data_IF_040835433060
#
_entry.id   IF_040835433060
#
_cell.length_a   1.000
_cell.length_b   1.000
_cell.length_c   1.000
_cell.angle_alpha   90.00
_cell.angle_beta   90.00
_cell.angle_gamma   90.00
#
_symmetry.space_group_name_H-M   'P 1'
#
loop_
_entity.id
_entity.type
_entity.pdbx_description
1 polymer ?
#
# COMPACT_ATOMS: atom_id res chain seq x y z
N UNK A 1 38.16 14.75 28.81
CA UNK A 1 37.72 13.40 28.08
C UNK A 1 36.94 12.97 27.93
N UNK A 2 36.50 12.17 26.90
CA UNK A 2 35.30 11.77 26.24
C UNK A 2 33.76 11.52 27.05
N UNK A 3 32.93 12.02 27.06
CA UNK A 3 31.34 12.04 27.41
C UNK A 3 31.03 10.55 26.38
N UNK A 4 30.46 9.91 27.24
CA UNK A 4 29.81 8.48 26.82
C UNK A 4 28.33 9.30 26.44
N UNK A 5 27.79 9.30 25.24
CA UNK A 5 26.68 9.21 24.87
C UNK A 5 26.32 7.63 24.64
N UNK A 6 25.39 7.62 25.86
CA UNK A 6 24.68 6.69 25.67
C UNK A 6 23.33 6.49 24.65
N UNK A 7 23.79 5.96 23.46
CA UNK A 7 23.00 5.57 22.38
C UNK A 7 21.94 4.84 22.98
N UNK A 8 20.78 5.11 23.30
CA UNK A 8 19.29 4.49 23.93
C UNK A 8 19.08 3.74 22.53
N UNK A 9 19.56 2.69 22.02
CA UNK A 9 18.43 2.23 21.19
C UNK A 9 17.17 1.16 21.58
N UNK A 10 16.95 2.32 21.14
CA UNK A 10 14.85 2.26 21.19
C UNK A 10 14.38 1.38 20.32
N UNK A 11 14.43 0.30 20.58
CA UNK A 11 13.40 -0.64 20.79
C UNK A 11 12.06 0.27 20.58
N UNK A 12 11.15 0.16 18.91
CA UNK A 12 10.06 0.85 19.03
C UNK A 12 8.59 0.05 19.99
N UNK A 13 8.24 0.83 20.88
CA UNK A 13 7.10 0.55 21.70
C UNK A 13 6.15 -0.45 20.83
N UNK A 14 5.54 -1.09 21.22
CA UNK A 14 4.51 -2.24 20.70
C UNK A 14 3.57 -1.65 19.53
N UNK A 15 2.94 -0.63 20.08
CA UNK A 15 1.86 -0.18 18.86
C UNK A 15 2.56 0.49 17.84
N UNK A 16 4.14 1.40 17.80
CA UNK A 16 4.94 1.76 16.55
C UNK A 16 5.53 0.38 16.21
N UNK A 17 5.85 -0.82 16.64
CA UNK A 17 6.25 -2.57 15.91
C UNK A 17 5.11 -2.26 15.13
N UNK A 18 3.84 -2.72 15.05
CA UNK A 18 2.55 -2.82 14.66
C UNK A 18 2.20 -1.68 13.63
N UNK A 19 2.48 -1.01 13.94
CA UNK A 19 2.44 0.42 12.87
C UNK A 19 3.77 0.13 11.89
N UNK A 20 4.69 0.10 12.34
CA UNK A 20 5.64 0.20 11.18
C UNK A 20 5.59 -1.31 10.70
N UNK A 21 5.05 -2.49 10.30
CA UNK A 21 5.21 -3.69 9.88
C UNK A 21 3.81 -3.38 9.59
N UNK A 22 2.89 -2.95 9.22
CA UNK A 22 1.71 -2.81 8.74
C UNK A 22 1.98 -1.60 7.47
N UNK A 23 2.70 -0.93 7.54
CA UNK A 23 3.33 0.02 6.80
C UNK A 23 4.22 -0.62 5.75
N UNK A 24 4.86 -0.97 6.06
CA UNK A 24 6.07 -2.20 5.51
C UNK A 24 4.99 -3.47 4.26
N UNK A 25 4.56 -3.93 4.96
CA UNK A 25 3.24 -5.06 4.84
C UNK A 25 2.43 -4.27 2.91
N UNK A 26 2.15 -3.02 3.63
CA UNK A 26 1.81 -1.99 2.28
C UNK A 26 1.98 -1.78 0.94
N UNK A 27 3.53 -1.18 1.35
CA UNK A 27 4.84 -1.16 0.54
C UNK A 27 4.89 -2.17 -0.16
N UNK A 28 4.78 -3.62 0.09
CA UNK A 28 5.38 -4.82 -0.32
C UNK A 28 4.18 -5.33 -1.43
N UNK A 29 3.10 -4.82 -0.70
CA UNK A 29 1.94 -5.33 -1.55
C UNK A 29 1.77 -4.26 -3.11
N UNK A 30 1.59 -3.05 -2.85
CA UNK A 30 1.65 -1.78 -3.80
C UNK A 30 3.04 -2.31 -4.83
N UNK A 31 4.03 -2.70 -4.76
CA UNK A 31 5.70 -3.49 -5.31
C UNK A 31 4.86 -4.57 -6.08
N UNK A 32 4.88 -5.55 -5.20
CA UNK A 32 4.37 -7.11 -5.81
C UNK A 32 3.09 -6.33 -6.51
N UNK A 33 1.86 -5.50 -6.88
CA UNK A 33 0.84 -5.59 -7.82
C UNK A 33 1.70 -5.23 -8.83
N UNK A 34 2.48 -4.11 -8.92
CA UNK A 34 3.05 -3.27 -9.81
C UNK A 34 3.93 -4.19 -10.44
N UNK A 35 4.47 -4.87 -9.95
CA UNK A 35 5.54 -6.20 -10.91
C UNK A 35 4.63 -7.15 -11.36
N UNK A 36 3.81 -7.57 -10.58
CA UNK A 36 2.93 -8.84 -11.50
C UNK A 36 2.44 -8.43 -12.93
N UNK A 37 1.78 -7.15 -13.53
CA UNK A 37 1.75 -6.73 -14.09
C UNK A 37 2.35 -6.44 -15.30
N UNK A 38 3.75 -7.19 -15.18
CA UNK A 38 4.85 -7.05 -16.50
C UNK A 38 4.42 -8.59 -16.74
N UNK A 39 3.85 -9.24 -16.03
CA UNK A 39 3.98 -10.75 -16.91
C UNK A 39 2.14 -11.10 -17.26
N UNK A 40 2.14 -11.63 -18.68
CA UNK A 40 1.02 -12.09 -18.86
C UNK A 40 0.53 -13.16 -17.99
N UNK A 41 1.16 -14.35 -16.99
CA UNK A 41 0.34 -14.82 -16.27
C UNK A 41 0.47 -14.26 -14.88
N UNK A 42 0.87 -12.89 -14.27
CA UNK A 42 0.48 -12.45 -13.21
C UNK A 42 -0.63 -11.70 -12.80
N UNK A 43 -2.08 -11.38 -13.55
CA UNK A 43 -2.87 -11.01 -13.75
C UNK A 43 -4.09 -11.58 -12.61
N UNK A 44 -3.64 -12.37 -12.27
CA UNK A 44 -4.70 -13.41 -11.44
C UNK A 44 -4.30 -13.07 -10.20
N UNK A 45 -2.69 -12.74 -10.13
CA UNK A 45 -1.69 -12.32 -9.07
C UNK A 45 -2.14 -10.95 -8.56
N UNK A 46 -1.81 -9.90 -9.74
CA UNK A 46 -2.09 -8.31 -9.44
C UNK A 46 -3.57 -8.20 -8.93
N UNK A 47 -4.83 -8.79 -9.24
CA UNK A 47 -6.30 -9.17 -8.56
C UNK A 47 -5.93 -9.11 -7.77
N UNK A 48 -5.59 -9.93 -6.91
CA UNK A 48 -5.10 -10.83 -5.67
C UNK A 48 -5.17 -9.79 -4.60
N UNK A 49 -3.63 -9.19 -5.25
CA UNK A 49 -2.68 -8.07 -4.39
C UNK A 49 -3.59 -6.86 -4.07
N UNK A 50 -4.48 -6.44 -5.31
CA UNK A 50 -5.32 -5.25 -4.97
C UNK A 50 -6.44 -5.05 -4.31
N UNK A 51 -7.08 -6.21 -4.19
CA UNK A 51 -8.40 -7.20 -3.21
C UNK A 51 -7.91 -6.87 -1.92
N UNK A 52 -6.37 -7.64 -1.65
CA UNK A 52 -6.04 -7.72 -0.51
C UNK A 52 -5.27 -5.91 0.24
N UNK A 53 -5.10 -5.19 -0.52
CA UNK A 53 -4.99 -3.53 -0.75
C UNK A 53 -6.02 -3.41 0.07
N UNK A 54 -7.40 -3.51 -1.14
CA UNK A 54 -8.01 -2.75 -0.41
C UNK A 54 -9.22 -3.30 0.96
N UNK A 55 -8.49 -4.35 1.34
CA UNK A 55 -8.91 -4.89 2.26
C UNK A 55 -8.58 -4.39 3.80
N UNK A 56 -7.52 -3.59 3.39
CA UNK A 56 -6.13 -3.62 4.86
C UNK A 56 -7.45 -2.59 5.30
N UNK A 57 -8.11 -1.66 4.84
CA UNK A 57 -8.98 -0.20 5.55
C UNK A 57 -7.75 0.52 6.21
N UNK A 58 -7.56 1.34 4.96
CA UNK A 58 -6.63 2.09 5.24
C UNK A 58 -7.32 3.66 5.73
N UNK A 59 -6.63 4.25 6.48
CA UNK A 59 -6.38 5.50 7.13
C UNK A 59 -6.05 6.82 6.14
N UNK A 60 -7.00 7.74 6.22
CA UNK A 60 -6.44 8.99 5.53
C UNK A 60 -4.84 9.28 5.61
N UNK A 61 -4.66 9.20 7.08
CA UNK A 61 -3.31 9.30 7.18
C UNK A 61 -1.61 7.96 6.42
N UNK A 62 -2.53 6.97 6.03
CA UNK A 62 -1.89 6.26 5.32
C UNK A 62 -2.21 6.55 3.90
N UNK A 63 -3.08 6.57 3.29
CA UNK A 63 -3.32 6.87 2.10
C UNK A 63 -2.95 8.07 1.70
N UNK A 64 -2.40 9.23 2.29
CA UNK A 64 -1.46 10.12 2.16
C UNK A 64 -0.05 10.35 2.35
N UNK A 65 0.29 9.18 3.34
CA UNK A 65 1.78 8.69 3.59
C UNK A 65 2.07 7.91 2.14
N UNK A 66 1.51 7.30 1.63
CA UNK A 66 1.34 6.42 0.47
C UNK A 66 1.07 7.22 -1.00
N UNK A 67 0.76 7.80 -0.98
CA UNK A 67 0.50 8.34 -1.84
C UNK A 67 0.93 8.39 -3.41
N UNK A 68 2.15 8.54 -3.15
CA UNK A 68 3.41 8.49 -4.43
C UNK A 68 3.38 7.05 -5.15
N UNK A 69 3.19 5.74 -3.92
CA UNK A 69 2.53 4.39 -4.61
C UNK A 69 1.66 3.92 -4.88
N UNK A 70 0.38 4.61 -4.05
CA UNK A 70 -0.94 4.48 -4.98
C UNK A 70 -0.88 5.12 -6.30
N UNK A 71 -0.46 6.28 -6.24
CA UNK A 71 -0.89 6.84 -7.65
C UNK A 71 0.05 5.74 -8.53
N UNK A 72 0.73 5.15 -8.86
CA UNK A 72 1.80 4.36 -9.54
C UNK A 72 0.30 3.35 -10.12
N UNK A 73 -0.75 2.90 -8.96
CA UNK A 73 -1.79 1.87 -9.33
C UNK A 73 -2.76 2.54 -10.37
N UNK A 74 -2.49 3.81 -10.14
CA UNK A 74 -3.61 4.70 -11.15
C UNK A 74 -3.30 4.16 -12.91
N UNK A 75 -1.92 4.09 -13.11
CA UNK A 75 -2.16 3.44 -13.90
C UNK A 75 -3.06 2.00 -14.61
N UNK A 76 -3.23 1.09 -13.52
CA UNK A 76 -3.95 0.00 -13.84
C UNK A 76 -5.34 0.11 -14.38
N UNK A 77 -5.88 1.47 -13.98
CA UNK A 77 -7.09 1.97 -14.09
C UNK A 77 -7.21 1.90 -15.66
N UNK A 78 -6.53 1.80 -16.37
CA UNK A 78 -6.38 1.97 -18.19
C UNK A 78 -5.61 0.65 -18.63
N UNK A 79 -5.58 -0.50 -18.01
CA UNK A 79 -4.87 -1.38 -18.01
C UNK A 79 -5.33 -2.32 -19.02
N UNK A 80 -4.60 -3.35 -19.90
CA UNK A 80 -5.51 -3.54 -20.86
C UNK A 80 -6.44 -5.19 -20.72
N UNK A 81 -6.15 -5.59 -19.54
CA UNK A 81 -7.22 -6.54 -19.00
C UNK A 81 -8.30 -6.03 -18.17
N UNK A 82 -9.62 -6.35 -18.82
CA UNK A 82 -10.53 -5.62 -17.99
C UNK A 82 -10.60 -6.15 -16.32
N UNK A 83 -10.32 -6.92 -15.60
CA UNK A 83 -10.33 -7.22 -14.58
C UNK A 83 -9.74 -7.06 -13.80
N UNK A 84 -8.41 -6.15 -13.93
CA UNK A 84 -6.74 -5.35 -13.50
C UNK A 84 -7.98 -3.97 -13.38
N UNK A 85 -8.76 -3.30 -14.65
CA UNK A 85 -9.13 -2.41 -14.50
C UNK A 85 -10.29 -2.14 -13.77
N UNK A 86 -11.04 -3.20 -13.34
CA UNK A 86 -12.49 -3.30 -12.72
C UNK A 86 -11.69 -3.44 -10.96
N UNK A 87 -11.16 -3.96 -10.50
CA UNK A 87 -10.24 -3.95 -9.44
C UNK A 87 -9.98 -2.92 -8.80
N UNK A 88 -9.15 -2.23 -10.02
CA UNK A 88 -8.24 -0.92 -9.28
C UNK A 88 -9.30 0.24 -9.45
N UNK A 89 -10.44 -0.12 -10.43
CA UNK A 89 -11.15 1.09 -9.92
C UNK A 89 -11.81 0.63 -8.65
N UNK A 90 -11.97 -0.16 -8.44
CA UNK A 90 -12.95 0.03 -6.97
C UNK A 90 -12.14 0.38 -5.89
N UNK A 91 -10.62 0.17 -6.34
CA UNK A 91 -10.13 0.08 -5.17
C UNK A 91 -9.75 1.75 -4.64
N UNK A 92 -9.31 2.64 -6.14
CA UNK A 92 -9.54 4.11 -6.34
C UNK A 92 -10.77 4.39 -5.56
N UNK A 93 -11.69 3.88 -5.83
CA UNK A 93 -13.10 4.52 -5.42
C UNK A 93 -12.97 4.55 -3.91
N UNK A 94 -13.08 3.12 -3.38
CA UNK A 94 -12.75 3.19 -2.21
C UNK A 94 -11.76 4.23 -1.21
N UNK A 95 -10.70 4.11 -1.48
CA UNK A 95 -9.41 5.09 -1.13
C UNK A 95 -9.96 6.54 -1.45
N UNK A 96 -10.76 6.88 -2.34
CA UNK A 96 -11.28 8.43 -2.31
C UNK A 96 -12.77 8.80 -1.41
N UNK A 97 -13.37 7.34 -0.92
CA UNK A 97 -14.73 7.31 -0.44
C UNK A 97 -13.98 7.81 1.62
N UNK A 98 -12.80 6.72 1.64
CA UNK A 98 -12.11 7.27 3.22
C UNK A 98 -11.44 8.88 2.71
N UNK A 99 -11.10 9.36 1.59
CA UNK A 99 -10.18 10.73 2.04
C UNK A 99 -11.60 12.06 2.06
N UNK A 100 -13.05 11.29 1.17
CA UNK A 100 -13.73 12.67 1.90
C UNK A 100 -15.10 12.45 2.08
N UNK A 101 -15.13 11.16 2.88
CA UNK A 101 -15.86 10.72 4.07
C UNK A 101 -15.35 11.52 5.31
N UNK A 102 -14.74 12.33 5.59
CA UNK A 102 -14.24 13.43 6.69
C UNK A 102 -15.35 14.50 7.23
#
# INVERSE_FOLDING_TARGET
>A
MKSWGFYHSSNPKPPERINKRRKNKMKDLIDAAIKSTRSPSGVDRCVDLLIRLKSLSLSVKDILYFSKSIFKLETLRRHRNPKIREVSQSLFTSLLKTLYSQ
#
